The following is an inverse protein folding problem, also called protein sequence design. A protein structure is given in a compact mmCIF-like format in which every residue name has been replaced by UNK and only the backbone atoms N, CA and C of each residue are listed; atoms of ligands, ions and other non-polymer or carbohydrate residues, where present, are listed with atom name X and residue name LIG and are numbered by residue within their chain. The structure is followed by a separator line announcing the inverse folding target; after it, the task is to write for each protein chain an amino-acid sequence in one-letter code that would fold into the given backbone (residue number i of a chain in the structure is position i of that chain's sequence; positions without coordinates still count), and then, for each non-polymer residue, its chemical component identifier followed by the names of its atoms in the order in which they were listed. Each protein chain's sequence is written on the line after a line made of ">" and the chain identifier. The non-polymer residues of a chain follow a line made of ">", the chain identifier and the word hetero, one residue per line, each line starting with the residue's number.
data_IF_891564805648
#
_entry.id   IF_891564805648
#
_cell.length_a   1.000
_cell.length_b   1.000
_cell.length_c   1.000
_cell.angle_alpha   90.00
_cell.angle_beta   90.00
_cell.angle_gamma   90.00
#
_symmetry.space_group_name_H-M   'P 1'
#
loop_
_entity.id
_entity.type
_entity.pdbx_description
1 polymer ?
#
# COMPACT_ATOMS: atom_id res chain seq x y z
N UNK A 1 9.27 -12.22 9.00
CA UNK A 1 8.30 -11.24 8.36
C UNK A 1 6.95 -12.41 8.14
N UNK A 2 5.75 -12.26 8.52
CA UNK A 2 4.70 -13.44 8.07
C UNK A 2 3.19 -12.16 7.87
N UNK A 3 2.52 -12.81 7.50
CA UNK A 3 0.64 -12.78 7.47
C UNK A 3 0.49 -12.57 8.62
N UNK A 4 -0.08 -11.94 9.36
CA UNK A 4 -0.52 -11.66 11.02
C UNK A 4 -2.33 -12.33 10.69
N UNK A 5 -3.30 -12.21 9.65
CA UNK A 5 -4.64 -12.39 9.99
C UNK A 5 -5.23 -12.84 8.62
N UNK A 6 -6.43 -13.13 9.09
CA UNK A 6 -7.14 -14.20 7.54
C UNK A 6 -6.75 -15.05 7.10
N UNK A 7 -7.17 -15.21 5.83
CA UNK A 7 -7.19 -16.74 5.70
C UNK A 7 -5.37 -17.58 5.13
N UNK A 8 -4.74 -16.27 5.05
CA UNK A 8 -3.08 -16.90 5.14
C UNK A 8 -2.27 -16.34 6.28
N UNK A 9 -2.72 -16.65 7.44
CA UNK A 9 -2.38 -16.24 9.04
C UNK A 9 -1.33 -17.20 9.19
N UNK A 10 -0.25 -16.49 9.72
CA UNK A 10 1.13 -17.65 9.64
C UNK A 10 2.02 -17.57 8.62
N UNK A 11 1.62 -17.45 7.54
CA UNK A 11 2.24 -17.89 6.19
C UNK A 11 3.69 -17.02 6.51
N UNK A 12 4.69 -17.41 5.80
CA UNK A 12 6.04 -16.79 6.00
C UNK A 12 5.86 -15.89 4.43
N UNK A 13 6.73 -14.58 4.80
CA UNK A 13 7.07 -14.41 3.26
C UNK A 13 7.88 -14.51 3.82
N UNK A 14 9.32 -14.55 2.41
CA UNK A 14 10.67 -14.20 1.92
C UNK A 14 10.98 -12.28 2.15
N UNK A 15 12.13 -12.63 2.56
CA UNK A 15 12.40 -10.96 2.95
C UNK A 15 13.93 -10.77 1.99
N UNK A 16 13.91 -9.23 1.76
CA UNK A 16 14.98 -9.27 0.65
C UNK A 16 16.17 -9.75 0.76
N UNK A 17 17.31 -9.85 0.74
CA UNK A 17 18.38 -10.13 0.37
C UNK A 17 19.40 -9.05 -0.17
N UNK A 18 19.01 -7.50 -0.43
CA UNK A 18 19.21 -6.70 -0.93
C UNK A 18 19.38 -5.64 -0.11
N UNK A 19 20.61 -4.69 0.47
CA UNK A 19 19.90 -3.34 0.82
C UNK A 19 19.03 -2.02 0.66
N UNK A 20 18.72 -1.52 1.32
CA UNK A 20 17.75 -0.65 0.85
C UNK A 20 16.35 -0.81 1.10
N UNK A 21 15.70 -2.39 0.82
CA UNK A 21 14.27 -2.39 1.01
C UNK A 21 13.84 -2.63 2.76
N UNK A 22 13.31 -1.30 3.39
CA UNK A 22 12.99 -1.52 4.93
C UNK A 22 11.78 -2.35 4.74
N UNK A 23 11.31 -3.95 5.35
CA UNK A 23 9.83 -3.72 5.16
C UNK A 23 9.04 -3.49 6.25
N UNK A 24 7.76 -2.65 5.68
CA UNK A 24 6.71 -2.11 7.12
C UNK A 24 6.89 -3.24 8.14
N UNK A 25 6.61 -2.61 9.53
CA UNK A 25 7.13 -3.93 10.34
C UNK A 25 5.98 -4.42 10.57
N UNK A 26 5.76 -5.40 10.95
CA UNK A 26 4.74 -6.28 11.57
C UNK A 26 3.36 -5.78 12.30
N UNK A 27 4.09 -4.98 13.12
CA UNK A 27 3.00 -3.86 13.99
C UNK A 27 2.60 -2.96 13.26
N UNK A 28 3.45 -2.07 12.65
CA UNK A 28 2.59 -0.73 12.08
C UNK A 28 1.58 -1.37 10.98
N UNK A 29 2.00 -2.34 10.14
CA UNK A 29 0.87 -3.18 9.30
C UNK A 29 -0.10 -3.74 10.10
N UNK A 30 0.18 -4.82 11.30
CA UNK A 30 -1.24 -4.67 12.18
C UNK A 30 -1.83 -3.60 12.26
N UNK A 31 -1.28 -2.89 12.73
CA UNK A 31 -1.81 -1.15 12.91
C UNK A 31 -2.89 -0.62 11.95
N UNK A 32 -2.26 -0.74 10.98
CA UNK A 32 -2.97 -0.32 9.79
C UNK A 32 -4.39 -0.97 9.12
N UNK A 33 -3.95 -2.31 8.98
CA UNK A 33 -5.32 -3.35 9.20
C UNK A 33 -6.44 -3.35 9.97
N UNK A 34 -5.79 -3.15 11.37
CA UNK A 34 -6.84 -2.45 12.31
C UNK A 34 -7.63 -1.26 12.37
N UNK A 35 -7.08 -0.55 11.74
CA UNK A 35 -7.73 0.61 11.17
C UNK A 35 -8.73 0.80 10.15
N UNK A 36 -7.90 -0.02 8.89
CA UNK A 36 -8.78 -0.38 7.48
C UNK A 36 -10.05 -0.93 7.97
N UNK A 37 -9.85 -2.33 8.86
CA UNK A 37 -10.64 -3.47 9.29
C UNK A 37 -11.87 -3.85 8.29
N UNK A 38 -13.23 -3.81 8.37
CA UNK A 38 -13.76 -4.16 6.91
C UNK A 38 -14.05 -3.74 5.83
N UNK A 39 -12.81 -2.17 5.62
CA UNK A 39 -13.04 -1.95 4.50
C UNK A 39 -12.01 -2.75 3.86
N UNK A 40 -11.48 -3.67 4.01
CA UNK A 40 -10.35 -4.17 3.55
C UNK A 40 -11.39 -5.30 2.70
N UNK A 41 -12.49 -6.15 3.02
CA UNK A 41 -13.05 -7.35 2.56
C UNK A 41 -13.97 -6.79 1.36
N UNK A 42 -13.46 -6.99 -0.07
CA UNK A 42 -13.95 -6.93 -1.06
C UNK A 42 -13.38 -5.81 -1.66
N UNK A 43 -12.83 -5.31 -1.10
CA UNK A 43 -11.76 -4.01 -1.91
C UNK A 43 -10.86 -4.37 -2.97
N UNK A 44 -10.56 -3.16 -3.80
CA UNK A 44 -9.61 -3.25 -5.19
C UNK A 44 -8.63 -2.15 -4.57
N UNK A 45 -7.28 -2.97 -4.20
CA UNK A 45 -6.35 -2.28 -3.86
C UNK A 45 -5.09 -2.31 -4.47
N UNK A 46 -4.79 -1.30 -4.12
CA UNK A 46 -3.02 -0.34 -5.00
C UNK A 46 -2.30 -0.69 -3.67
N UNK A 47 -1.38 -1.67 -3.69
CA UNK A 47 -0.13 -1.37 -3.18
C UNK A 47 0.71 -1.18 -3.99
N UNK A 48 1.45 0.57 -3.24
CA UNK A 48 2.12 1.10 -4.65
C UNK A 48 3.88 1.61 -4.05
N UNK A 49 4.48 0.98 -4.39
CA UNK A 49 5.65 0.83 -3.98
C UNK A 49 6.06 -0.56 -3.12
N UNK A 50 5.87 -1.01 -3.30
CA UNK A 50 5.06 -3.13 -2.67
C UNK A 50 6.36 -3.27 -2.36
N UNK A 51 7.44 -2.90 -2.68
CA UNK A 51 8.87 -4.00 -2.07
C UNK A 51 8.91 -5.01 -1.73
N UNK A 52 8.41 -6.00 -0.96
CA UNK A 52 8.07 -6.95 -0.49
C UNK A 52 6.59 -7.83 -0.64
N UNK A 53 5.62 -6.87 -1.17
CA UNK A 53 4.02 -7.35 -1.79
C UNK A 53 3.99 -7.81 0.16
N UNK A 54 4.32 -7.30 1.27
CA UNK A 54 3.44 -7.73 2.76
C UNK A 54 2.88 -6.81 3.13
N UNK A 55 2.24 -5.81 2.32
CA UNK A 55 0.45 -5.26 2.35
C UNK A 55 -0.39 -6.00 1.90
N UNK A 56 0.10 -6.02 0.77
CA UNK A 56 -0.83 -6.66 -0.37
C UNK A 56 -1.61 -7.90 0.00
N UNK A 57 -0.46 -8.34 0.04
CA UNK A 57 -0.81 -9.96 0.63
C UNK A 57 -1.71 -10.27 1.84
N UNK A 58 -0.81 -9.30 2.82
CA UNK A 58 -1.89 -9.13 4.06
C UNK A 58 -3.49 -8.54 3.50
N UNK A 59 -3.98 -7.77 2.57
CA UNK A 59 -5.02 -7.36 1.88
C UNK A 59 -5.52 -8.34 1.54
N UNK A 60 -4.83 -9.58 0.63
CA UNK A 60 -5.49 -10.66 -0.18
C UNK A 60 -6.08 -11.55 0.99
N UNK A 61 -4.97 -11.69 2.03
CA UNK A 61 -5.72 -12.54 3.29
C UNK A 61 -6.41 -12.25 3.85
N UNK A 62 -7.35 -10.98 4.20
CA UNK A 62 -8.00 -10.14 4.63
C UNK A 62 -9.60 -10.01 3.61
N UNK A 63 -9.77 -10.50 2.74
CA UNK A 63 -10.36 -11.00 1.81
C UNK A 63 -10.37 -9.62 0.62
N UNK A 64 -9.36 -8.59 0.34
CA UNK A 64 -9.68 -8.31 -0.68
C UNK A 64 -10.00 -8.66 -2.13
N UNK A 65 -10.71 -7.88 -2.47
CA UNK A 65 -11.23 -8.97 -4.20
C UNK A 65 -10.22 -8.42 -5.02
N UNK A 66 -9.32 -7.45 -5.26
CA UNK A 66 -8.00 -7.60 -6.06
C UNK A 66 -6.80 -6.59 -5.42
N UNK A 67 -6.06 -6.88 -5.69
CA UNK A 67 -4.63 -6.33 -5.51
C UNK A 67 -3.50 -6.08 -6.45
N UNK A 68 -3.42 -4.80 -6.96
CA UNK A 68 -2.50 -4.16 -7.67
C UNK A 68 -1.36 -3.43 -6.80
N UNK A 69 -0.21 -4.90 -7.07
CA UNK A 69 1.06 -4.66 -6.73
C UNK A 69 1.89 -3.60 -8.03
N UNK A 70 2.72 -2.38 -7.57
CA UNK A 70 3.49 -1.71 -8.35
C UNK A 70 4.76 -1.61 -7.58
N UNK A 71 5.65 -1.62 -8.27
CA UNK A 71 7.15 -1.42 -7.89
C UNK A 71 8.37 -1.11 -8.91
N UNK A 72 8.86 0.14 -8.60
CA UNK A 72 9.78 0.39 -9.95
C UNK A 72 11.03 -0.74 -10.15
N UNK A 73 11.32 -1.21 -8.93
CA UNK A 73 12.40 -2.42 -9.22
C UNK A 73 12.03 -3.83 -8.91
N UNK A 74 12.75 -4.50 -10.50
CA UNK A 74 12.67 -5.35 -10.78
C UNK A 74 12.72 -6.89 -9.53
N UNK A 75 13.80 -6.31 -9.61
CA UNK A 75 13.75 -7.31 -7.78
C UNK A 75 12.50 -7.49 -7.23
N UNK A 76 12.32 -6.41 -6.23
CA UNK A 76 10.64 -6.23 -5.87
C UNK A 76 9.97 -7.23 -6.44
N UNK A 77 9.44 -6.84 -7.46
CA UNK A 77 8.44 -7.40 -8.57
C UNK A 77 8.77 -9.11 -8.69
N UNK A 78 9.69 -9.21 -8.41
CA UNK A 78 9.85 -10.75 -8.60
C UNK A 78 10.27 -11.34 -6.91
N UNK A 79 10.38 -11.04 -6.20
CA UNK A 79 9.90 -10.85 -4.46
C UNK A 79 8.39 -11.22 -4.21
N UNK A 80 7.62 -10.04 -5.18
CA UNK A 80 6.39 -10.27 -5.03
C UNK A 80 5.28 -11.13 -5.32
N UNK A 81 6.70 -11.94 -6.66
CA UNK A 81 5.57 -13.24 -7.29
C UNK A 81 6.29 -14.54 -6.41
N UNK A 82 7.75 -14.53 -5.93
CA UNK A 82 7.67 -15.73 -5.05
C UNK A 82 6.76 -15.83 -3.63
N UNK A 83 6.77 -14.81 -3.25
CA UNK A 83 5.71 -14.26 -2.23
C UNK A 83 4.44 -15.01 -2.31
N UNK A 84 3.76 -14.03 -3.44
CA UNK A 84 2.65 -15.06 -3.38
C UNK A 84 2.56 -16.69 -4.15
N UNK A 85 3.42 -16.67 -4.85
CA UNK A 85 3.70 -18.40 -5.02
C UNK A 85 3.75 -19.14 -3.26
N UNK A 86 4.53 -18.67 -2.57
CA UNK A 86 4.61 -19.38 -1.15
C UNK A 86 3.38 -19.43 -0.22
N UNK A 87 2.67 -18.41 -0.61
CA UNK A 87 1.21 -18.20 -0.33
C UNK A 87 0.50 -19.02 -0.61
N UNK A 88 0.48 -19.59 -1.62
CA UNK A 88 -0.62 -20.35 -2.80
C UNK A 88 -1.36 -19.83 -3.26
N UNK A 89 -1.55 -18.27 -3.77
CA UNK A 89 -1.94 -17.11 -3.92
C UNK A 89 -1.77 -16.94 -5.62
N UNK A 90 -3.20 -17.81 -6.18
CA UNK A 90 -3.12 -18.05 -7.72
C UNK A 90 -3.59 -17.01 -8.28
N UNK A 91 -4.56 -16.21 -7.96
CA UNK A 91 -5.29 -15.30 -8.53
C UNK A 91 -5.70 -14.02 -7.41
N UNK A 92 -6.83 -13.11 -8.42
CA UNK A 92 -7.00 -12.06 -7.57
C UNK A 92 -5.47 -10.79 -7.37
N UNK A 93 -4.89 -10.89 -8.30
CA UNK A 93 -3.80 -9.92 -7.90
C UNK A 93 -3.32 -9.25 -9.96
N UNK A 94 -2.38 -8.47 -9.47
CA UNK A 94 -1.85 -7.95 -10.73
C UNK A 94 -0.55 -7.57 -9.92
N UNK A 95 0.98 -7.58 -11.13
CA UNK A 95 1.82 -7.09 -10.17
C UNK A 95 2.92 -6.21 -11.85
N UNK A 96 2.48 -5.18 -11.72
CA UNK A 96 2.83 -4.34 -12.40
C UNK A 96 4.16 -3.37 -12.15
N UNK A 97 5.75 -3.70 -13.21
CA UNK A 97 6.74 -2.67 -12.94
C UNK A 97 6.77 -1.48 -13.41
N UNK A 98 6.16 -0.49 -12.57
CA UNK A 98 6.47 1.02 -12.97
C UNK A 98 7.06 2.31 -11.79
N UNK A 99 7.40 3.22 -12.16
CA UNK A 99 8.18 4.57 -11.28
C UNK A 99 6.73 5.43 -11.36
N UNK A 100 5.51 5.14 -9.89
CA UNK A 100 4.63 6.05 -9.57
C UNK A 100 5.33 7.29 -9.51
N UNK A 101 6.37 7.96 -9.10
CA UNK A 101 6.78 9.16 -9.09
C UNK A 101 7.36 10.01 -10.71
N UNK A 102 7.40 8.68 -11.43
CA UNK A 102 8.55 9.51 -12.62
C UNK A 102 7.63 9.38 -13.79
N UNK A 103 6.54 8.21 -14.21
CA UNK A 103 5.39 7.99 -14.84
C UNK A 103 4.12 7.62 -14.60
N UNK A 104 3.58 7.66 -13.85
CA UNK A 104 2.29 7.36 -13.53
C UNK A 104 1.80 6.12 -14.83
N UNK A 105 2.67 5.23 -15.26
CA UNK A 105 1.89 4.05 -15.45
C UNK A 105 0.31 3.85 -15.01
N UNK A 106 -0.78 4.34 -15.73
CA UNK A 106 -2.20 4.16 -15.39
C UNK A 106 -2.71 2.72 -15.43
N UNK A 107 -2.58 2.44 -13.85
CA UNK A 107 -3.48 1.11 -14.43
C UNK A 107 -4.36 0.68 -14.96
N UNK A 108 -4.67 -0.44 -15.61
CA UNK A 108 -5.28 -0.44 -16.92
C UNK A 108 -6.87 -0.29 -16.42
N UNK A 109 -7.26 -0.07 -14.94
CA UNK A 109 -8.51 -0.43 -14.96
C UNK A 109 -8.56 0.73 -13.60
N UNK A 110 -9.62 1.41 -13.91
CA UNK A 110 -10.27 2.40 -12.63
C UNK A 110 -10.49 2.07 -11.45
N UNK A 111 -10.25 3.05 -10.73
CA UNK A 111 -10.76 3.19 -9.51
C UNK A 111 -10.20 2.34 -8.18
N UNK A 112 -9.44 2.90 -7.23
CA UNK A 112 -9.22 1.78 -6.37
C UNK A 112 -9.57 2.54 -4.76
N UNK A 113 -10.26 0.96 -3.95
CA UNK A 113 -11.17 1.50 -2.50
C UNK A 113 -10.04 1.99 -1.82
N UNK A 114 -8.77 1.45 -1.98
CA UNK A 114 -7.77 1.50 -0.93
C UNK A 114 -6.01 1.66 -1.65
N UNK A 115 -5.28 2.60 -1.46
CA UNK A 115 -4.17 2.80 -2.07
C UNK A 115 -3.13 2.66 -0.97
N UNK A 116 -2.50 2.19 -0.79
CA UNK A 116 -1.13 2.27 0.16
C UNK A 116 0.31 2.37 -0.49
N UNK A 117 0.64 3.66 -0.03
CA UNK A 117 2.00 3.96 -0.55
C UNK A 117 2.72 4.00 0.67
N UNK A 118 4.02 3.12 0.60
CA UNK A 118 5.53 3.64 1.40
C UNK A 118 6.84 4.02 0.19
N UNK A 119 7.00 5.02 -0.33
CA UNK A 119 7.72 5.64 -0.55
C UNK A 119 8.78 5.57 -0.37
N UNK A 120 10.36 5.20 -1.11
CA UNK A 120 11.48 5.49 -0.39
C UNK A 120 11.79 6.92 0.20
N UNK A 121 12.68 6.74 1.34
CA UNK A 121 12.75 7.69 1.85
C UNK A 121 13.50 9.01 1.34
N UNK A 122 13.99 9.09 0.39
CA UNK A 122 14.41 10.02 -0.55
C UNK A 122 13.45 10.63 -1.49
N UNK A 123 12.23 10.01 -1.60
CA UNK A 123 11.26 10.08 -2.27
C UNK A 123 10.28 11.21 -1.53
N UNK A 124 10.04 12.59 -2.34
CA UNK A 124 8.57 13.31 -1.85
C UNK A 124 7.29 12.64 -1.72
N UNK A 125 7.04 11.90 -0.41
CA UNK A 125 5.84 11.21 -0.38
C UNK A 125 4.53 12.02 -1.40
N UNK A 126 4.37 13.21 -1.10
CA UNK A 126 3.36 13.82 -1.65
C UNK A 126 3.65 14.19 -2.84
N UNK A 127 4.73 13.81 -4.16
CA UNK A 127 4.84 13.37 -5.37
C UNK A 127 3.97 12.25 -5.77
N UNK A 128 4.59 11.03 -5.03
CA UNK A 128 4.09 9.55 -5.14
C UNK A 128 2.37 9.73 -4.61
N UNK A 129 2.18 10.32 -3.91
CA UNK A 129 0.97 10.33 -3.56
C UNK A 129 -0.49 11.30 -4.61
N UNK A 130 0.26 12.17 -4.98
CA UNK A 130 -0.69 13.56 -6.19
C UNK A 130 -0.47 12.47 -7.40
N UNK A 131 0.80 11.32 -7.74
CA UNK A 131 0.55 10.44 -9.19
C UNK A 131 -0.87 9.27 -8.97
N UNK A 132 -1.02 9.04 -7.94
CA UNK A 132 -2.26 7.94 -8.20
C UNK A 132 -3.88 8.32 -7.25
N UNK A 133 -3.71 9.72 -6.89
CA UNK A 133 -4.50 10.20 -5.90
C UNK A 133 -5.95 10.47 -6.94
N UNK A 134 -5.91 10.91 -8.08
CA UNK A 134 -6.83 10.24 -9.52
C UNK A 134 -7.36 8.88 -9.17
N UNK A 135 -6.53 7.98 -9.15
CA UNK A 135 -7.27 6.50 -9.06
C UNK A 135 -7.73 6.23 -7.77
N UNK A 136 -7.95 6.82 -6.84
CA UNK A 136 -8.89 6.70 -5.54
C UNK A 136 -10.35 6.60 -5.94
N UNK A 137 -11.31 5.83 -5.74
CA UNK A 137 -12.45 5.79 -5.70
C UNK A 137 -13.25 7.26 -4.94
N UNK A 138 -13.93 7.63 -5.26
CA UNK A 138 -15.14 8.69 -4.73
C UNK A 138 -14.65 8.53 -3.07
N UNK A 139 -15.57 7.36 -2.14
CA UNK A 139 -15.31 7.11 -1.09
C UNK A 139 -14.12 6.36 -0.05
N UNK A 140 -13.01 6.09 -1.58
CA UNK A 140 -11.61 5.92 -1.31
C UNK A 140 -10.92 6.04 -0.16
N UNK A 141 -10.03 5.59 0.24
CA UNK A 141 -8.78 5.66 1.33
C UNK A 141 -7.39 5.60 1.07
N UNK A 142 -6.69 6.41 0.63
CA UNK A 142 -5.21 6.57 0.49
C UNK A 142 -4.11 6.26 1.62
N UNK A 143 -3.46 5.75 2.03
CA UNK A 143 -2.41 5.57 3.22
C UNK A 143 -1.28 5.91 2.44
N UNK A 144 -0.96 6.52 3.41
CA UNK A 144 0.92 7.07 2.94
C UNK A 144 1.65 6.66 4.25
N UNK A 145 2.69 5.83 3.93
CA UNK A 145 3.67 5.78 5.17
C UNK A 145 4.77 6.52 4.56
N UNK A 146 5.33 7.35 5.91
CA UNK A 146 6.82 8.02 5.71
C UNK A 146 7.18 8.27 6.91
N UNK A 147 8.47 8.64 6.83
CA UNK A 147 9.31 9.19 7.76
C UNK A 147 9.04 10.61 8.92
N UNK A 148 8.53 9.99 10.20
CA UNK A 148 8.01 10.74 11.15
C UNK A 148 9.04 12.52 11.16
N UNK A 149 9.98 12.34 10.82
CA UNK A 149 10.79 13.69 10.60
C UNK A 149 10.94 14.45 9.52
N UNK A 150 9.96 13.76 8.85
CA UNK A 150 9.64 14.52 7.21
C UNK A 150 8.60 14.61 7.43
N UNK A 151 7.54 14.54 8.12
CA UNK A 151 6.13 14.75 7.34
C UNK A 151 5.50 14.54 6.77
N UNK A 152 4.06 14.32 6.66
CA UNK A 152 3.18 14.35 5.60
C UNK A 152 2.40 15.60 5.39
N UNK A 153 1.68 16.08 4.17
CA UNK A 153 1.08 17.17 4.42
C UNK A 153 -0.27 16.84 4.78
N UNK A 154 -1.01 18.13 5.18
CA UNK A 154 -2.35 18.37 5.53
C UNK A 154 -3.53 17.80 4.58
N UNK A 155 -2.82 18.09 3.43
CA UNK A 155 -3.58 17.47 2.28
C UNK A 155 -3.03 17.70 0.96
N UNK A 156 -3.39 16.37 0.03
CA UNK A 156 -2.51 16.42 -1.36
C UNK A 156 -3.60 16.01 -2.36
N UNK A 157 -3.58 17.14 -3.68
CA UNK A 157 -4.54 17.02 -4.57
C UNK A 157 -5.94 16.58 -4.21
N UNK A 158 -6.95 17.75 -3.39
CA UNK A 158 -8.36 17.94 -3.38
C UNK A 158 -8.46 16.71 -2.10
N UNK A 159 -7.56 15.75 -1.70
CA UNK A 159 -7.31 14.73 -0.71
C UNK A 159 -6.51 15.58 0.99
N UNK A 160 -8.13 15.30 1.41
CA UNK A 160 -7.44 15.53 3.18
C UNK A 160 -6.94 14.93 4.21
N UNK A 161 -6.36 14.69 5.02
CA UNK A 161 -5.68 14.21 6.17
C UNK A 161 -6.72 13.49 7.20
N UNK A 162 -7.53 12.63 7.44
CA UNK A 162 -8.43 12.47 8.07
C UNK A 162 -7.61 11.76 8.84
N UNK A 163 -6.61 11.40 9.37
CA UNK A 163 -6.17 10.41 10.73
C UNK A 163 -4.39 10.33 10.67
N UNK A 164 -3.75 10.35 11.30
CA UNK A 164 -2.69 10.17 11.62
C UNK A 164 -2.20 8.99 12.07
N UNK A 165 -1.47 7.93 12.48
CA UNK A 165 -0.88 7.23 13.36
C UNK A 165 0.75 6.91 13.18
N UNK A 166 1.19 7.01 14.27
CA UNK A 166 3.00 7.34 14.70
C UNK A 166 2.87 6.24 15.26
N UNK A 167 4.50 5.23 14.70
CA UNK A 167 4.66 4.15 15.06
C UNK A 167 6.50 3.97 15.15
N UNK A 168 7.13 4.45 15.78
CA UNK A 168 8.29 4.54 15.81
C UNK A 168 9.14 5.75 15.48
N UNK A 169 10.01 5.61 14.40
CA UNK A 169 10.41 6.22 13.29
C UNK A 169 9.45 6.66 12.38
N UNK A 170 8.03 5.78 11.79
CA UNK A 170 7.27 5.78 10.82
C UNK A 170 5.95 6.53 11.32
N UNK A 171 4.85 6.61 10.42
CA UNK A 171 3.47 7.54 10.50
C UNK A 171 2.92 7.04 9.67
N UNK A 172 1.90 6.76 9.48
CA UNK A 172 0.70 6.53 8.57
C UNK A 172 -0.25 7.71 8.63
N UNK A 173 -0.38 8.17 7.19
CA UNK A 173 -1.27 9.52 7.13
C UNK A 173 -2.31 8.84 6.27
N UNK A 174 -4.10 8.79 7.15
CA UNK A 174 -4.93 8.77 6.06
C UNK A 174 -5.52 9.86 5.16
N UNK A 175 -5.70 9.59 4.01
CA UNK A 175 -6.48 10.77 3.13
C UNK A 175 -7.38 9.94 2.37
N UNK A 176 -8.52 11.09 2.28
CA UNK A 176 -9.43 10.73 1.84
C UNK A 176 -10.26 11.90 1.82
N UNK A 177 -11.09 11.62 0.63
CA UNK A 177 -12.04 13.31 -0.03
C UNK A 177 -12.99 14.05 0.73
N UNK A 178 -12.83 15.23 0.68
CA UNK A 178 -13.91 15.74 1.54
C UNK A 178 -15.17 15.53 1.06
N UNK A 179 -15.96 15.16 2.73
CA UNK A 179 -17.25 14.84 2.26
C UNK A 179 -17.80 16.28 1.41
N UNK A 180 -18.72 16.21 0.67
CA UNK A 180 -19.54 17.31 0.41
C UNK A 180 -20.76 17.03 1.18
N UNK A 181 -20.77 18.43 2.11
CA UNK A 181 -22.58 18.30 3.18
C UNK A 181 -23.28 18.40 1.74
N UNK A 182 -24.20 17.85 1.63
CA UNK A 182 -25.48 17.82 0.60
C UNK A 182 -26.05 18.92 1.45
#
# INVERSE_FOLDING_TARGET
>A
MRIIAGTLKGRRLEAPDWPGLRPTSDKLRETLFNILAERVVGARVLDGCAGTGAVGIEAISRGAAHVTFVDADRRATELIRRNLARCAVADGYAIIRADLGADAARPPQAAFDLIFLDPPYDADPAVVARAVGEWLAPDGLLVLEYARRTGAPAAIDGLRRTREVRAGDSALGFYARPRVKG
#
